data_IF_474628673257
#
_entry.id   IF_474628673257
#
_cell.length_a   1.000
_cell.length_b   1.000
_cell.length_c   1.000
_cell.angle_alpha   90.00
_cell.angle_beta   90.00
_cell.angle_gamma   90.00
#
_symmetry.space_group_name_H-M   'P 1'
#
loop_
_entity.id
_entity.type
_entity.pdbx_description
1 polymer ?
#
# COMPACT_ATOMS: atom_id res chain seq x y z
N UNK A 1 -3.59 -10.27 13.23
CA UNK A 1 -3.30 -9.51 14.26
C UNK A 1 -3.33 -10.35 15.45
N UNK A 2 -4.74 -10.25 15.88
CA UNK A 2 -5.28 -10.33 17.32
C UNK A 2 -4.30 -11.92 17.68
N UNK A 3 -4.47 -12.82 16.78
CA UNK A 3 -3.76 -14.19 17.48
C UNK A 3 -2.57 -14.37 17.51
N UNK A 4 -1.50 -13.22 17.02
CA UNK A 4 -0.07 -12.74 17.40
C UNK A 4 0.01 -12.33 18.60
N UNK A 5 -0.44 -11.13 18.80
CA UNK A 5 -0.86 -10.64 20.07
C UNK A 5 -1.37 -11.60 21.22
N UNK A 6 -1.63 -12.78 21.03
CA UNK A 6 -2.45 -13.31 22.28
C UNK A 6 -1.08 -14.95 22.14
N UNK A 7 -0.37 -14.75 21.52
CA UNK A 7 0.21 -15.85 21.20
C UNK A 7 0.02 -17.06 20.64
N UNK A 8 -1.29 -16.93 19.97
CA UNK A 8 -1.65 -18.11 19.26
C UNK A 8 -0.65 -18.54 18.14
N UNK A 9 -0.15 -17.70 17.30
CA UNK A 9 1.03 -17.67 16.13
C UNK A 9 1.69 -16.53 16.68
N UNK A 10 2.97 -16.85 15.73
CA UNK A 10 4.14 -16.32 16.15
C UNK A 10 4.88 -15.05 15.05
N UNK A 11 4.15 -14.99 14.20
CA UNK A 11 3.73 -14.01 13.24
C UNK A 11 2.89 -13.98 11.97
N UNK A 12 2.49 -12.80 11.43
CA UNK A 12 1.86 -12.62 10.44
C UNK A 12 1.93 -11.76 8.95
N UNK A 13 1.37 -11.92 8.11
CA UNK A 13 1.54 -11.23 7.09
C UNK A 13 0.02 -10.20 7.02
N UNK A 14 0.09 -9.00 6.97
CA UNK A 14 -1.09 -8.08 7.37
C UNK A 14 -0.95 -6.89 6.68
N UNK A 15 -1.89 -6.10 5.77
CA UNK A 15 -1.74 -4.75 5.95
C UNK A 15 -1.39 -3.33 6.80
N UNK A 16 -0.24 -2.61 7.60
CA UNK A 16 -0.08 -1.93 8.42
C UNK A 16 -1.46 -1.22 8.83
N UNK A 17 -1.95 -0.56 7.97
CA UNK A 17 -3.52 0.18 8.66
C UNK A 17 -4.05 -0.25 9.50
N UNK A 18 -4.13 -2.12 9.23
CA UNK A 18 -5.04 -2.53 10.52
C UNK A 18 -4.41 -2.68 11.67
N UNK A 19 -3.14 -2.55 11.92
CA UNK A 19 -2.18 -3.01 13.26
C UNK A 19 -1.57 -1.83 13.65
N UNK A 20 -1.89 -0.50 12.42
CA UNK A 20 -1.56 0.93 13.50
C UNK A 20 -1.25 1.07 14.81
N UNK A 21 -2.25 0.86 15.31
CA UNK A 21 -2.13 1.19 16.50
C UNK A 21 -1.54 -0.37 17.84
N UNK A 22 -1.51 -1.14 17.25
CA UNK A 22 -0.41 -2.24 17.90
C UNK A 22 0.71 -1.90 17.72
N UNK A 23 1.43 -1.77 16.81
CA UNK A 23 2.55 -1.09 16.10
C UNK A 23 3.10 0.02 17.45
N UNK A 24 2.10 1.14 17.01
CA UNK A 24 2.21 2.15 18.45
C UNK A 24 2.39 1.87 19.77
N UNK A 25 1.45 0.62 20.21
CA UNK A 25 1.90 0.67 21.45
C UNK A 25 2.41 -0.50 21.34
N UNK A 26 3.71 -1.03 21.11
CA UNK A 26 5.03 -1.68 20.94
C UNK A 26 4.30 -2.91 21.54
N UNK A 27 3.03 -3.66 20.80
CA UNK A 27 2.46 -5.30 21.09
C UNK A 27 2.79 -5.90 19.77
N UNK A 28 2.76 -5.23 19.07
CA UNK A 28 3.69 -6.04 17.67
C UNK A 28 4.38 -5.38 17.17
N UNK A 29 5.22 -5.59 16.54
CA UNK A 29 7.06 -5.78 16.12
C UNK A 29 6.80 -5.77 14.40
N UNK A 30 7.55 -4.49 13.91
CA UNK A 30 7.46 -4.80 12.01
C UNK A 30 8.66 -5.55 12.06
N UNK A 31 8.83 -6.71 10.82
CA UNK A 31 9.87 -7.29 10.74
C UNK A 31 10.58 -6.69 9.35
N UNK A 32 9.67 -6.84 8.52
CA UNK A 32 9.75 -6.81 7.22
C UNK A 32 8.82 -5.66 5.96
N UNK A 33 8.86 -4.79 5.32
CA UNK A 33 7.84 -4.75 4.29
C UNK A 33 7.97 -5.25 2.74
N UNK A 34 6.89 -6.10 2.14
CA UNK A 34 7.08 -6.28 0.82
C UNK A 34 6.48 -5.42 -0.34
N UNK A 35 7.02 -4.22 -0.07
CA UNK A 35 7.37 -3.21 -1.17
C UNK A 35 8.88 -3.47 -1.75
N UNK A 36 9.04 -3.28 -2.95
CA UNK A 36 10.41 -2.78 -3.36
C UNK A 36 11.52 -2.11 -2.89
N UNK A 37 11.05 -1.13 -2.18
CA UNK A 37 12.15 -0.06 -1.36
C UNK A 37 11.44 -0.17 0.49
N UNK A 38 12.39 0.68 0.86
CA UNK A 38 11.79 0.77 2.53
C UNK A 38 10.45 1.92 1.81
N UNK A 39 9.92 2.06 3.09
CA UNK A 39 8.41 2.99 3.11
C UNK A 39 8.69 3.89 3.33
N UNK A 40 8.71 5.56 3.53
CA UNK A 40 9.13 6.40 3.84
C UNK A 40 7.86 6.32 5.33
N UNK A 41 6.53 5.80 5.32
CA UNK A 41 5.95 5.78 6.42
C UNK A 41 5.88 4.31 7.44
N UNK A 42 7.54 4.17 7.28
CA UNK A 42 7.30 2.66 8.26
C UNK A 42 9.30 2.55 8.34
N UNK A 43 9.82 4.24 8.70
CA UNK A 43 11.30 3.95 8.80
C UNK A 43 12.27 3.02 9.85
N UNK A 44 12.80 2.42 9.05
CA UNK A 44 13.66 1.62 9.95
C UNK A 44 13.39 0.40 9.81
N UNK A 45 11.76 0.00 9.02
CA UNK A 45 11.62 -1.51 8.41
C UNK A 45 12.18 -1.83 6.98
N UNK A 46 12.97 -2.93 7.46
CA UNK A 46 13.78 -3.23 6.00
C UNK A 46 12.64 -4.01 4.90
N UNK A 47 13.38 -3.66 3.90
CA UNK A 47 12.39 -4.18 2.44
C UNK A 47 13.23 -5.96 2.73
N UNK A 48 11.94 -6.44 2.03
CA UNK A 48 12.62 -8.39 2.38
C UNK A 48 12.91 -8.18 0.76
N UNK A 49 12.81 -7.99 -0.33
CA UNK A 49 13.65 -7.53 -1.64
C UNK A 49 14.84 -6.79 -1.72
N UNK A 50 15.18 -5.93 -0.94
CA UNK A 50 16.48 -5.06 -0.57
C UNK A 50 17.32 -6.33 0.56
N UNK A 51 17.10 -6.78 1.26
CA UNK A 51 17.18 -7.84 2.44
C UNK A 51 17.87 -9.27 2.21
N UNK A 52 16.85 -9.59 1.02
CA UNK A 52 17.08 -10.84 1.01
C UNK A 52 17.24 -11.17 -1.01
N UNK A 53 17.73 -10.43 -1.76
CA UNK A 53 17.65 -9.83 -3.37
C UNK A 53 17.10 -11.54 -4.16
N UNK A 54 18.04 -12.17 -3.77
CA UNK A 54 18.60 -13.32 -4.42
C UNK A 54 17.23 -14.18 -4.47
N UNK A 55 16.02 -14.56 -3.42
CA UNK A 55 14.72 -14.72 -3.15
C UNK A 55 13.59 -14.07 -3.40
N UNK A 56 14.06 -12.57 -2.99
CA UNK A 56 12.79 -11.88 -3.00
C UNK A 56 13.00 -10.57 -4.55
N UNK A 57 13.86 -10.89 -4.42
CA UNK A 57 14.39 -9.35 -5.39
C UNK A 57 13.29 -8.75 -6.35
N UNK A 58 12.64 -9.91 -7.02
CA UNK A 58 11.65 -9.33 -7.78
C UNK A 58 10.30 -8.84 -6.77
N UNK A 59 9.96 -8.96 -5.61
CA UNK A 59 9.02 -8.56 -4.82
C UNK A 59 8.83 -6.97 -4.89
N UNK A 60 7.33 -6.74 -4.76
CA UNK A 60 6.69 -5.56 -5.11
C UNK A 60 5.24 -5.36 -4.43
N UNK A 61 5.11 -6.27 -3.49
CA UNK A 61 3.95 -6.27 -3.36
C UNK A 61 3.11 -5.96 -2.10
N UNK A 62 2.59 -4.43 -2.29
CA UNK A 62 1.54 -3.38 -2.41
C UNK A 62 0.47 -3.47 -2.15
N UNK A 63 -0.29 -3.50 -0.93
CA UNK A 63 -1.97 -2.76 -1.28
C UNK A 63 -2.07 -1.09 -1.36
N UNK A 64 -2.78 -0.80 -2.44
CA UNK A 64 -3.33 0.71 -2.80
C UNK A 64 -4.91 0.48 -2.39
N UNK A 65 -5.23 1.63 -2.29
CA UNK A 65 -7.00 2.00 -2.99
C UNK A 65 -6.99 3.11 -3.23
N UNK A 66 -7.86 2.94 -4.60
CA UNK A 66 -7.76 3.51 -5.87
C UNK A 66 -9.40 4.18 -5.60
N UNK A 67 -9.72 5.21 -6.65
CA UNK A 67 -11.23 5.24 -7.04
C UNK A 67 -11.56 5.06 -8.31
N UNK A 68 -12.71 3.33 -8.87
CA UNK A 68 -12.56 2.96 -10.04
C UNK A 68 -14.11 3.83 -10.50
N UNK A 69 -14.33 4.27 -12.17
CA UNK A 69 -15.16 4.37 -12.53
C UNK A 69 -15.56 3.90 -13.65
N UNK A 70 -16.91 3.91 -14.12
CA UNK A 70 -17.35 3.41 -15.65
C UNK A 70 -16.55 3.39 -16.75
N UNK A 71 -15.55 2.79 -17.59
CA UNK A 71 -15.12 3.13 -18.74
C UNK A 71 -16.06 3.83 -19.62
N UNK A 72 -17.55 3.91 -19.73
CA UNK A 72 -18.12 4.83 -20.63
C UNK A 72 -18.54 5.73 -19.87
N UNK A 73 -18.24 6.25 -18.65
CA UNK A 73 -18.43 7.25 -17.68
C UNK A 73 -18.14 9.12 -18.96
N UNK A 74 -18.60 10.16 -18.79
CA UNK A 74 -18.77 11.11 -19.58
C UNK A 74 -17.21 11.27 -19.11
N UNK A 75 -16.09 11.68 -20.07
CA UNK A 75 -14.84 12.33 -19.57
C UNK A 75 -14.74 13.86 -18.99
N UNK A 76 -15.70 14.93 -18.83
CA UNK A 76 -15.92 15.92 -17.87
C UNK A 76 -16.07 15.19 -16.04
N UNK A 77 -16.86 14.14 -16.12
CA UNK A 77 -17.30 13.18 -14.81
C UNK A 77 -16.04 13.04 -14.38
N UNK A 78 -15.05 12.31 -15.27
CA UNK A 78 -13.85 11.35 -14.77
C UNK A 78 -13.10 12.61 -14.45
N UNK A 79 -12.80 14.20 -15.15
CA UNK A 79 -12.12 14.95 -15.49
C UNK A 79 -12.44 15.18 -13.64
N UNK A 80 -13.26 15.60 -13.79
CA UNK A 80 -14.14 16.41 -12.32
C UNK A 80 -14.00 15.64 -11.09
N UNK A 81 -13.80 14.64 -10.98
CA UNK A 81 -13.55 13.15 -9.92
C UNK A 81 -12.28 13.00 -9.56
N UNK A 82 -11.34 12.88 -10.56
CA UNK A 82 -9.89 13.02 -10.25
C UNK A 82 -9.56 14.07 -9.97
N UNK A 83 -9.72 15.49 -9.95
CA UNK A 83 -9.13 16.88 -9.79
C UNK A 83 -9.70 16.75 -8.11
N UNK A 84 -11.08 16.68 -7.82
CA UNK A 84 -11.74 16.52 -6.63
C UNK A 84 -10.82 15.59 -5.94
N UNK A 85 -10.49 14.63 -5.90
CA UNK A 85 -10.04 13.48 -5.30
C UNK A 85 -8.63 13.98 -5.08
N UNK A 86 -7.78 14.68 -5.98
CA UNK A 86 -6.27 15.33 -5.59
C UNK A 86 -6.35 16.17 -4.17
N UNK A 87 -7.38 17.24 -4.78
CA UNK A 87 -7.78 18.53 -3.88
C UNK A 87 -7.94 17.62 -2.21
N UNK A 88 -8.58 16.56 -2.53
CA UNK A 88 -8.29 15.64 -1.21
C UNK A 88 -7.16 15.03 -0.59
N UNK A 89 -6.57 14.59 -1.61
CA UNK A 89 -5.57 13.65 -0.74
C UNK A 89 -4.28 14.36 -0.20
N UNK A 90 -4.67 15.57 -0.86
CA UNK A 90 -3.39 16.47 -0.83
C UNK A 90 -3.61 17.75 0.63
N UNK A 91 -4.87 17.50 0.88
CA UNK A 91 -5.62 18.39 2.32
C UNK A 91 -4.66 17.62 3.66
N UNK A 92 -4.85 18.59 4.58
CA UNK A 92 -4.10 18.36 5.86
C UNK A 92 -4.91 17.28 6.62
N UNK A 93 -6.28 17.12 7.10
CA UNK A 93 -7.21 16.12 6.73
C UNK A 93 -6.73 14.63 6.68
N UNK A 94 -6.60 14.72 5.30
CA UNK A 94 -5.75 13.60 4.86
C UNK A 94 -4.51 12.47 4.83
N UNK A 95 -3.84 14.16 4.95
CA UNK A 95 -2.47 13.71 5.55
C UNK A 95 -2.33 13.24 6.84
N UNK A 96 -3.16 13.31 7.83
CA UNK A 96 -2.86 13.54 9.24
C UNK A 96 -3.65 12.17 9.59
N UNK A 97 -4.53 11.22 8.70
CA UNK A 97 -5.65 10.12 8.65
C UNK A 97 -4.54 9.39 7.77
N UNK A 98 -3.67 9.55 6.94
CA UNK A 98 -2.74 8.59 6.44
C UNK A 98 -1.79 8.33 7.25
N UNK A 99 -1.02 9.55 7.84
CA UNK A 99 -0.07 8.98 8.97
C UNK A 99 -0.46 8.41 9.80
N UNK A 100 -1.97 8.59 10.89
CA UNK A 100 -2.81 7.40 11.70
C UNK A 100 -2.20 6.11 11.69
N UNK A 101 -2.50 5.95 10.01
CA UNK A 101 -2.88 4.39 9.86
C UNK A 101 -1.58 4.02 9.19
N UNK A 102 -0.13 4.71 9.10
CA UNK A 102 1.00 4.15 8.55
C UNK A 102 1.10 4.08 7.05
N UNK A 103 0.47 5.42 6.49
CA UNK A 103 0.21 4.88 4.87
C UNK A 103 0.85 6.21 4.45
N UNK A 104 1.31 6.16 3.23
CA UNK A 104 1.73 6.97 2.53
C UNK A 104 0.84 7.24 1.04
N UNK A 105 0.55 9.23 1.15
CA UNK A 105 -0.69 9.13 0.15
C UNK A 105 0.54 9.38 -1.11
N UNK A 106 -0.37 9.24 -1.95
CA UNK A 106 -0.30 8.94 -3.58
C UNK A 106 -1.09 10.14 -4.38
N UNK A 107 -0.17 11.04 -5.32
CA UNK A 107 -1.26 11.55 -6.04
C UNK A 107 -0.91 11.27 -7.50
N UNK A 108 -1.66 9.91 -8.77
CA UNK A 108 -0.97 10.12 -10.00
C UNK A 108 -2.26 10.68 -10.60
N UNK A 109 -2.09 11.11 -12.13
CA UNK A 109 -2.46 11.19 -13.22
C UNK A 109 -3.62 10.04 -13.24
N UNK A 110 -4.42 10.39 -14.32
CA UNK A 110 -5.51 8.56 -14.48
C UNK A 110 -4.21 7.50 -15.27
N UNK A 111 -3.43 8.21 -16.07
CA UNK A 111 -2.55 7.39 -16.77
C UNK A 111 -1.88 6.62 -16.09
N UNK A 112 -0.67 7.10 -15.71
CA UNK A 112 -0.24 6.97 -14.21
C UNK A 112 -0.79 5.25 -13.26
N UNK A 113 -2.18 5.86 -12.85
CA UNK A 113 -2.73 4.73 -12.16
C UNK A 113 -3.14 3.60 -12.72
N UNK A 114 -3.60 3.61 -14.62
CA UNK A 114 -3.75 2.77 -15.50
C UNK A 114 -2.49 2.09 -15.58
N UNK A 115 -1.45 2.38 -15.94
CA UNK A 115 -0.26 1.93 -15.83
C UNK A 115 0.41 1.23 -14.67
N UNK A 116 0.03 1.57 -13.66
CA UNK A 116 -0.03 0.77 -12.35
C UNK A 116 -0.37 -0.49 -12.13
N UNK A 117 -2.15 -0.17 -12.42
CA UNK A 117 -3.00 -0.85 -12.68
C UNK A 117 -2.65 -2.32 -13.75
N UNK A 118 -2.02 -2.04 -14.55
CA UNK A 118 -1.63 -3.43 -15.63
C UNK A 118 0.37 -3.69 -15.11
N UNK A 119 0.64 -2.91 -14.57
CA UNK A 119 2.03 -3.40 -14.47
C UNK A 119 1.94 -4.67 -13.13
N UNK A 120 0.79 -4.70 -12.55
CA UNK A 120 0.42 -5.05 -10.87
C UNK A 120 -0.17 -6.27 -11.22
N UNK A 121 -1.02 -6.34 -12.04
CA UNK A 121 -1.72 -7.08 -13.08
C UNK A 121 -0.88 -8.40 -13.10
N UNK A 122 -0.32 -7.83 -14.70
CA UNK A 122 0.68 -8.28 -14.84
C UNK A 122 1.65 -10.06 -13.94
N UNK A 123 2.15 -8.75 -12.67
CA UNK A 123 2.91 -9.08 -12.27
C UNK A 123 2.20 -10.47 -11.23
N UNK A 124 1.22 -10.05 -10.94
CA UNK A 124 0.37 -11.06 -9.78
C UNK A 124 0.01 -12.41 -11.02
N UNK A 125 -0.31 -12.05 -12.20
CA UNK A 125 -0.72 -13.18 -12.98
C UNK A 125 0.69 -13.78 -13.12
N UNK A 126 1.40 -13.03 -12.96
CA UNK A 126 2.81 -14.06 -13.94
C UNK A 126 3.02 -15.21 -12.21
N UNK A 127 3.31 -14.55 -10.81
CA UNK A 127 3.30 -15.52 -10.24
C UNK A 127 2.59 -16.55 -9.89
N UNK A 128 1.02 -16.27 -10.02
CA UNK A 128 -0.03 -17.93 -10.78
C UNK A 128 0.11 -18.36 -11.63
N UNK A 129 1.33 -18.12 -12.32
CA UNK A 129 1.24 -19.28 -13.26
C UNK A 129 2.33 -19.99 -13.41
N UNK A 130 3.48 -19.72 -12.49
CA UNK A 130 4.56 -20.72 -11.53
C UNK A 130 3.93 -21.96 -10.91
#
# INVERSE_FOLDING_TARGET
ALAVVTGECDATFINVSGVAGQIEAGTLKLLAVTSAEESDSLPGTPSLAQTYPEECGDMDLRSVCFLGIRSDADPAIIEWLHNTLNEGVASETYAELTESQMMTPKVWDIEGMTQYCEEAYNYYVGLLAE
#
